data_IF_699922125699
#
_entry.id   IF_699922125699
#
_cell.length_a   1.000
_cell.length_b   1.000
_cell.length_c   1.000
_cell.angle_alpha   90.00
_cell.angle_beta   90.00
_cell.angle_gamma   90.00
#
_symmetry.space_group_name_H-M   'P 1'
#
loop_
_entity.id
_entity.type
_entity.pdbx_description
1 polymer ?
#
# COMPACT_ATOMS: atom_id res chain seq x y z
N UNK A 1 53.99 -26.05 20.69
CA UNK A 1 52.71 -24.94 21.53
C UNK A 1 52.68 -24.06 20.27
N UNK A 2 52.76 -24.15 19.27
CA UNK A 2 52.59 -22.99 17.90
C UNK A 2 51.09 -23.71 17.16
N UNK A 3 51.36 -24.67 16.59
CA UNK A 3 50.08 -25.16 16.12
C UNK A 3 48.77 -24.99 16.78
N UNK A 4 48.44 -25.44 18.00
CA UNK A 4 47.50 -25.27 19.15
C UNK A 4 46.71 -23.39 19.14
N UNK A 5 47.76 -22.52 18.88
CA UNK A 5 47.62 -21.09 18.59
C UNK A 5 47.30 -20.78 17.79
N UNK A 6 47.47 -21.43 16.80
CA UNK A 6 47.00 -20.96 14.96
C UNK A 6 45.28 -21.41 15.34
N UNK A 7 45.17 -22.66 15.27
CA UNK A 7 43.86 -23.13 15.29
C UNK A 7 42.54 -22.44 16.37
N UNK A 8 43.28 -22.13 17.86
CA UNK A 8 42.20 -21.14 17.69
C UNK A 8 42.11 -19.52 17.34
N UNK A 9 42.80 -18.84 16.87
CA UNK A 9 42.88 -17.90 16.16
C UNK A 9 42.15 -17.90 14.91
N UNK A 10 42.45 -18.91 14.08
CA UNK A 10 41.21 -19.40 12.82
C UNK A 10 39.77 -19.72 13.50
N UNK A 11 39.51 -20.39 14.43
CA UNK A 11 38.36 -20.52 15.11
C UNK A 11 37.75 -19.11 15.41
N UNK A 12 38.45 -18.25 16.24
CA UNK A 12 38.20 -16.98 16.61
C UNK A 12 37.85 -16.31 15.56
N UNK A 13 38.63 -16.09 14.27
CA UNK A 13 38.83 -15.14 13.01
C UNK A 13 36.77 -15.77 12.29
N UNK A 14 36.56 -17.31 11.98
CA UNK A 14 35.58 -17.84 11.56
C UNK A 14 34.68 -17.39 12.71
N UNK A 15 34.10 -17.53 13.66
CA UNK A 15 33.27 -17.03 14.57
C UNK A 15 32.71 -15.92 14.81
N UNK A 16 33.75 -14.76 14.33
CA UNK A 16 34.05 -13.60 13.94
C UNK A 16 32.97 -13.10 12.48
N UNK A 17 33.21 -14.14 11.77
CA UNK A 17 32.68 -13.83 10.46
C UNK A 17 31.23 -14.15 10.22
N UNK A 18 30.49 -15.07 11.21
CA UNK A 18 29.32 -15.73 11.39
C UNK A 18 28.04 -14.47 11.47
N UNK A 19 28.30 -13.82 11.83
CA UNK A 19 27.60 -12.55 12.03
C UNK A 19 26.73 -11.86 10.92
N UNK A 20 27.15 -12.26 9.51
CA UNK A 20 26.51 -11.70 8.77
C UNK A 20 24.58 -12.21 8.94
N UNK A 21 24.12 -10.82 10.33
CA UNK A 21 22.73 -11.51 10.45
C UNK A 21 21.86 -11.05 9.18
N UNK A 22 21.39 -11.95 8.61
CA UNK A 22 20.61 -11.36 7.09
C UNK A 22 19.64 -10.38 8.12
N UNK A 23 19.67 -9.25 7.44
CA UNK A 23 19.29 -8.19 7.70
C UNK A 23 17.74 -8.44 6.87
N UNK A 24 16.56 -8.41 7.93
CA UNK A 24 15.48 -8.36 7.45
C UNK A 24 15.00 -7.79 6.16
N UNK A 25 14.74 -8.37 4.85
CA UNK A 25 14.30 -7.37 3.55
C UNK A 25 13.31 -6.27 4.32
N UNK A 26 13.54 -4.76 3.73
CA UNK A 26 12.55 -3.92 3.95
C UNK A 26 11.22 -4.24 3.34
N UNK A 27 10.40 -3.81 4.43
CA UNK A 27 8.80 -3.67 3.76
C UNK A 27 9.04 -3.43 2.22
N UNK A 28 8.10 -3.31 1.52
CA UNK A 28 7.95 -2.52 -0.53
C UNK A 28 8.15 -0.85 0.16
N UNK A 29 7.30 -0.58 0.83
CA UNK A 29 7.06 0.56 1.66
C UNK A 29 8.47 1.61 2.35
N UNK A 30 8.97 0.44 2.84
CA UNK A 30 10.19 1.46 3.85
C UNK A 30 11.20 1.09 2.95
N UNK A 31 11.36 0.25 1.61
CA UNK A 31 12.44 0.43 0.51
C UNK A 31 13.03 1.46 0.05
N UNK A 32 13.62 2.31 -0.19
CA UNK A 32 14.26 3.41 -0.84
C UNK A 32 14.03 2.90 -2.33
N UNK A 33 14.78 2.08 -2.49
CA UNK A 33 14.29 1.53 -4.19
C UNK A 33 12.85 1.58 -4.72
N UNK A 34 11.96 2.01 -3.94
CA UNK A 34 9.92 1.54 -4.69
C UNK A 34 9.63 3.06 -4.13
N UNK A 35 10.47 4.65 -3.74
CA UNK A 35 10.12 5.46 -3.28
C UNK A 35 9.69 6.22 -4.52
N UNK A 36 10.28 6.01 -5.08
CA UNK A 36 9.89 6.62 -6.98
C UNK A 36 8.85 6.36 -7.82
N UNK A 37 8.24 4.72 -7.41
CA UNK A 37 7.19 4.22 -7.80
C UNK A 37 5.95 4.56 -6.88
N UNK A 38 5.91 4.68 -5.78
CA UNK A 38 5.29 4.79 -4.43
C UNK A 38 4.89 6.16 -4.73
N UNK A 39 5.02 7.12 -5.51
CA UNK A 39 4.22 8.50 -5.70
C UNK A 39 3.34 9.21 -6.14
N UNK A 40 2.36 8.52 -4.74
CA UNK A 40 0.38 8.99 -4.48
C UNK A 40 0.31 10.53 -5.68
N UNK A 41 1.15 11.30 -5.94
CA UNK A 41 0.47 12.85 -6.59
C UNK A 41 0.62 12.14 -7.67
N UNK A 42 1.17 11.78 -8.70
CA UNK A 42 0.96 11.13 -9.36
C UNK A 42 -0.28 10.07 -9.55
N UNK A 43 -0.71 9.55 -9.32
CA UNK A 43 -2.08 8.84 -9.53
C UNK A 43 -3.03 9.74 -9.35
N UNK A 44 -3.43 10.65 -8.47
CA UNK A 44 -3.97 11.75 -8.63
C UNK A 44 -4.14 12.63 -9.30
N UNK A 45 -2.77 12.54 -10.87
CA UNK A 45 -2.89 13.31 -12.25
C UNK A 45 -3.64 12.39 -13.44
N UNK A 46 -3.90 10.77 -12.54
CA UNK A 46 -4.54 10.29 -14.11
C UNK A 46 -6.04 10.29 -13.74
N UNK A 47 -6.35 10.35 -15.56
CA UNK A 47 -7.80 10.95 -15.70
C UNK A 47 -8.41 9.66 -15.89
N UNK A 48 -9.90 9.61 -15.82
CA UNK A 48 -11.00 8.59 -15.63
C UNK A 48 -11.20 7.58 -14.49
N UNK A 49 -11.75 6.41 -15.05
CA UNK A 49 -12.36 5.31 -14.17
C UNK A 49 -11.22 4.45 -14.18
N UNK A 50 -10.54 4.23 -13.00
CA UNK A 50 -9.56 2.84 -13.02
C UNK A 50 -10.30 2.17 -11.91
N UNK A 51 -10.37 0.94 -12.79
CA UNK A 51 -11.09 -0.57 -12.58
C UNK A 51 -10.26 -1.52 -11.76
N UNK A 52 -11.20 -2.07 -10.63
CA UNK A 52 -10.37 -2.96 -9.60
C UNK A 52 -10.42 -4.26 -10.63
N UNK A 53 -9.31 -4.95 -10.77
CA UNK A 53 -9.28 -6.32 -11.71
C UNK A 53 -9.14 -7.51 -10.54
N UNK A 54 -8.33 -6.88 -9.68
CA UNK A 54 -7.88 -8.67 -8.66
C UNK A 54 -7.85 -7.88 -7.56
N UNK A 55 -8.65 -8.64 -5.73
CA UNK A 55 -8.49 -8.33 -4.78
C UNK A 55 -7.58 -9.79 -4.27
N UNK A 56 -7.24 -10.03 -3.28
CA UNK A 56 -6.17 -10.88 -2.08
C UNK A 56 -7.26 -11.41 -1.27
N UNK A 57 -8.65 -10.52 -1.52
CA UNK A 57 -9.49 -11.05 -0.13
C UNK A 57 -10.69 -11.18 -0.61
N UNK A 58 -11.73 -11.88 -0.25
CA UNK A 58 -13.36 -11.68 -0.16
C UNK A 58 -14.39 -10.82 0.30
N UNK A 59 -15.14 -9.82 -0.61
CA UNK A 59 -15.88 -8.97 0.54
C UNK A 59 -16.94 -9.11 -0.26
N UNK A 60 -18.38 -9.49 0.81
CA UNK A 60 -19.74 -9.20 0.27
C UNK A 60 -20.10 -8.87 1.44
N UNK A 61 -21.32 -7.96 0.95
CA UNK A 61 -22.25 -6.83 1.47
C UNK A 61 -23.78 -8.30 1.09
N UNK A 62 -24.02 -7.64 2.15
CA UNK A 62 -26.06 -7.98 2.30
C UNK A 62 -26.52 -7.63 0.90
N UNK A 63 -26.61 -7.01 -0.01
CA UNK A 63 -26.53 -7.04 -1.29
C UNK A 63 -26.20 -8.20 -2.46
N UNK A 64 -24.84 -9.12 -1.99
CA UNK A 64 -24.12 -9.28 -2.37
C UNK A 64 -22.72 -9.28 -2.17
N UNK A 65 -21.75 -10.02 -3.20
CA UNK A 65 -20.29 -9.47 -3.54
C UNK A 65 -20.20 -8.52 -4.21
N UNK A 66 -19.76 -7.36 -4.07
CA UNK A 66 -19.19 -6.39 -5.00
C UNK A 66 -18.54 -6.55 -6.50
N UNK A 67 -18.91 -5.98 -7.51
CA UNK A 67 -18.29 -6.35 -8.91
C UNK A 67 -18.16 -5.45 -9.71
N UNK A 68 -17.41 -5.31 -10.59
CA UNK A 68 -17.18 -3.41 -11.49
C UNK A 68 -16.51 -2.68 -10.65
N UNK A 69 -16.24 -2.84 -9.59
CA UNK A 69 -15.88 -1.91 -8.46
C UNK A 69 -14.32 -1.07 -9.48
N UNK A 70 -14.29 0.45 -9.06
CA UNK A 70 -13.86 1.78 -10.03
C UNK A 70 -13.59 2.92 -8.92
N UNK A 71 -12.69 3.39 -9.11
CA UNK A 71 -12.19 5.08 -8.08
C UNK A 71 -12.24 5.81 -9.68
N UNK A 72 -12.22 7.08 -9.34
CA UNK A 72 -12.33 8.00 -9.85
C UNK A 72 -12.10 9.31 -9.32
N UNK A 73 -10.84 9.92 -9.48
CA UNK A 73 -10.56 11.07 -9.01
C UNK A 73 -11.27 12.56 -9.86
N UNK A 74 -11.99 13.20 -9.06
CA UNK A 74 -12.13 14.36 -9.64
C UNK A 74 -11.59 15.87 -10.44
N UNK A 75 -11.57 16.09 -9.09
CA UNK A 75 -10.55 17.66 -9.10
C UNK A 75 -9.78 17.58 -7.46
N UNK A 76 -9.14 18.74 -7.71
CA UNK A 76 -7.82 19.23 -6.42
C UNK A 76 -9.37 20.16 -5.67
N UNK A 77 -9.40 19.82 -3.83
CA UNK A 77 -9.89 20.76 -3.22
C UNK A 77 -8.84 21.84 -2.62
N UNK A 78 -8.13 21.14 -2.05
CA UNK A 78 -7.02 22.32 -1.44
C UNK A 78 -5.98 21.16 -1.76
N UNK A 79 -4.49 21.70 -1.28
CA UNK A 79 -2.98 21.15 -1.88
C UNK A 79 -3.21 19.35 -1.75
N UNK A 80 -3.92 18.84 -0.85
CA UNK A 80 -3.65 17.07 -1.09
C UNK A 80 -4.85 16.85 -0.67
N UNK A 81 -6.16 17.60 -0.79
CA UNK A 81 -7.28 16.91 -0.61
C UNK A 81 -7.50 16.92 -1.77
N UNK A 82 -7.91 16.43 -2.42
CA UNK A 82 -8.70 15.49 -3.58
C UNK A 82 -10.58 14.72 -3.24
N UNK A 83 -11.75 15.18 -4.73
CA UNK A 83 -12.79 14.52 -4.39
C UNK A 83 -12.29 13.25 -5.13
N UNK A 84 -12.93 11.88 -4.27
CA UNK A 84 -12.84 10.55 -5.24
C UNK A 84 -14.59 10.09 -4.92
N UNK A 85 -14.63 9.92 -5.96
CA UNK A 85 -15.75 8.34 -6.08
C UNK A 85 -15.31 7.09 -6.16
N UNK A 86 -15.95 6.72 -5.20
CA UNK A 86 -15.69 5.35 -5.16
C UNK A 86 -17.23 4.14 -5.54
N UNK A 87 -17.01 3.57 -6.40
CA UNK A 87 -18.59 2.72 -7.34
C UNK A 87 -18.01 1.25 -7.36
N UNK A 88 -19.70 0.91 -7.11
CA UNK A 88 -19.58 -0.89 -7.92
C UNK A 88 -21.33 -1.36 -7.96
N UNK A 89 -21.37 -2.70 -8.75
CA UNK A 89 -22.35 -3.09 -9.15
C UNK A 89 -22.34 -4.02 -7.68
N UNK A 90 -23.77 -3.74 -7.27
CA UNK A 90 -23.83 -4.67 -6.07
C UNK A 90 -25.12 -5.70 -7.03
N UNK A 91 -25.21 -7.09 -5.98
CA UNK A 91 -26.32 -7.81 -6.45
C UNK A 91 -26.57 -8.34 -7.38
N UNK A 92 -27.73 -8.26 -7.62
CA UNK A 92 -28.92 -8.36 -9.21
C UNK A 92 -28.09 -7.46 -10.60
N UNK A 93 -26.81 -6.65 -9.92
CA UNK A 93 -26.76 -5.70 -10.95
C UNK A 93 -26.72 -4.53 -10.67
N UNK A 94 -26.99 -3.85 -9.30
CA UNK A 94 -27.46 -2.20 -9.14
C UNK A 94 -26.18 -1.42 -9.19
N UNK A 95 -25.86 -0.34 -9.99
CA UNK A 95 -24.62 0.23 -9.63
C UNK A 95 -25.35 1.28 -8.75
N UNK A 96 -24.07 1.07 -7.16
CA UNK A 96 -23.75 2.41 -6.78
C UNK A 96 -22.45 2.97 -6.46
N UNK A 97 -22.67 4.10 -6.34
CA UNK A 97 -21.52 4.92 -6.41
C UNK A 97 -21.65 6.11 -5.65
N UNK A 98 -20.13 6.70 -4.46
CA UNK A 98 -20.48 7.82 -3.77
C UNK A 98 -19.02 8.48 -3.65
N UNK A 99 -19.13 9.90 -3.79
CA UNK A 99 -18.33 10.72 -3.54
C UNK A 99 -17.53 10.95 -2.26
N UNK A 100 -16.13 11.26 -1.77
CA UNK A 100 -15.94 11.17 -0.41
C UNK A 100 -14.29 11.80 -0.57
N UNK A 101 -13.81 12.26 0.69
CA UNK A 101 -12.41 12.97 0.64
C UNK A 101 -11.76 12.23 0.56
N UNK A 102 -10.35 12.31 -0.82
CA UNK A 102 -9.27 11.68 -0.33
C UNK A 102 -7.89 12.57 -0.16
N UNK A 103 -7.49 12.20 1.01
CA UNK A 103 -6.55 12.66 1.24
C UNK A 103 -4.89 12.32 0.85
N UNK A 104 -4.66 13.19 0.98
CA UNK A 104 -2.82 12.46 0.42
C UNK A 104 -1.89 12.46 1.67
N UNK A 105 -0.98 11.39 1.96
CA UNK A 105 -0.23 11.49 3.28
C UNK A 105 0.74 11.27 2.60
N UNK A 106 1.85 11.47 3.26
CA UNK A 106 3.41 10.93 3.86
C UNK A 106 3.71 10.13 4.56
N UNK A 107 3.77 9.01 4.38
CA UNK A 107 4.76 8.23 5.77
C UNK A 107 5.64 7.75 5.43
N UNK A 108 6.54 7.01 6.74
CA UNK A 108 7.88 6.71 6.32
C UNK A 108 9.12 7.98 5.99
N UNK A 109 10.38 7.67 5.15
CA UNK A 109 10.91 8.48 5.07
C UNK A 109 11.12 9.04 3.91
N UNK A 110 9.68 8.73 2.80
CA UNK A 110 9.32 9.04 1.47
C UNK A 110 9.34 10.41 1.34
N UNK A 111 9.75 10.99 -0.33
CA UNK A 111 9.97 12.47 -0.48
C UNK A 111 8.79 13.28 -0.80
N UNK A 112 8.02 12.18 -0.90
CA UNK A 112 6.70 13.11 -1.62
C UNK A 112 5.31 11.98 -1.07
N UNK A 113 4.49 12.28 -1.05
CA UNK A 113 2.84 11.25 -0.57
C UNK A 113 3.47 10.47 -1.48
N UNK A 114 2.86 9.10 -0.46
CA UNK A 114 2.87 7.93 -1.11
C UNK A 114 1.66 6.96 -0.73
N UNK A 115 0.78 7.69 0.07
CA UNK A 115 -0.64 7.57 0.86
C UNK A 115 -1.63 7.64 -0.08
N UNK A 116 -2.48 7.12 0.10
CA UNK A 116 -3.97 7.36 -0.35
C UNK A 116 -4.93 6.80 0.92
N UNK A 117 -5.08 8.29 1.70
CA UNK A 117 -6.19 8.30 2.86
C UNK A 117 -7.98 8.85 2.31
N UNK A 118 -8.83 7.35 2.53
CA UNK A 118 -9.56 7.57 2.34
C UNK A 118 -11.17 6.25 3.24
N UNK A 119 -12.06 6.71 3.10
CA UNK A 119 -12.74 5.86 3.66
C UNK A 119 -13.60 4.58 2.91
N UNK A 120 -13.42 4.10 3.04
CA UNK A 120 -13.73 2.63 2.68
C UNK A 120 -15.30 2.20 2.87
N UNK A 121 -15.93 2.19 1.84
CA UNK A 121 -17.32 2.29 1.75
C UNK A 121 -17.86 0.63 2.04
N UNK A 122 -18.85 -0.13 2.51
CA UNK A 122 -19.53 -0.75 2.55
C UNK A 122 -19.10 -2.13 1.35
N UNK A 123 -18.88 -1.36 0.31
CA UNK A 123 -18.26 -2.63 -1.01
C UNK A 123 -16.99 -2.52 -1.20
N UNK A 124 -16.27 -1.69 0.09
CA UNK A 124 -14.94 -2.31 -0.12
C UNK A 124 -14.30 -2.49 1.08
N UNK A 125 -15.57 -3.64 1.73
CA UNK A 125 -15.28 -4.25 3.41
C UNK A 125 -15.93 -3.89 4.67
N UNK A 126 -15.18 -4.46 5.66
CA UNK A 126 -15.84 -3.47 6.76
C UNK A 126 -15.24 -2.02 7.06
N UNK A 127 -15.95 -1.43 7.38
CA UNK A 127 -16.07 0.33 7.83
C UNK A 127 -15.02 0.31 8.50
N UNK A 128 -13.97 1.30 9.25
CA UNK A 128 -13.22 1.74 10.06
C UNK A 128 -12.10 1.49 9.71
N UNK A 129 -10.93 0.97 9.03
CA UNK A 129 -10.06 0.01 8.98
C UNK A 129 -9.43 2.09 7.84
N UNK A 130 -9.04 2.99 8.50
CA UNK A 130 -8.02 3.74 7.27
C UNK A 130 -7.18 3.05 6.71
N UNK A 131 -7.13 2.88 5.21
CA UNK A 131 -6.04 2.06 4.49
C UNK A 131 -5.31 2.92 3.50
N UNK A 132 -4.20 3.01 3.80
CA UNK A 132 -2.96 3.40 3.02
C UNK A 132 -3.04 2.12 2.05
N UNK A 133 -3.35 3.00 0.80
CA UNK A 133 -3.53 2.62 -0.80
C UNK A 133 -1.71 3.32 -0.48
N UNK A 134 -0.40 1.93 -0.42
CA UNK A 134 1.15 2.23 -0.64
C UNK A 134 1.43 2.35 -2.62
#
# INVERSE_FOLDING_TARGET
MYLLSLFVIFYLSICSHSQDATKALPLPEDDPENFPYQNATKLVELNGRHWVKKRTYNITTPEGAPTCEYAKIHGKMTENEYTLELGAKLGSGRWTSQNQTLLLETTGLHPAPNVLNFTRLRADGPLGSPTSIL
#
